data_IF_198251768869
#
_entry.id   IF_198251768869
#
_cell.length_a   1.000
_cell.length_b   1.000
_cell.length_c   1.000
_cell.angle_alpha   90.00
_cell.angle_beta   90.00
_cell.angle_gamma   90.00
#
_symmetry.space_group_name_H-M   'P 1'
#
loop_
_entity.id
_entity.type
_entity.pdbx_description
1 polymer ?
#
# COMPACT_ATOMS: atom_id res chain seq x y z
N UNK A 1 34.40 17.19 61.29
CA UNK A 1 33.92 15.65 59.78
C UNK A 1 32.85 16.39 59.18
N UNK A 2 33.55 17.19 57.84
CA UNK A 2 32.33 17.57 57.02
C UNK A 2 31.61 16.31 56.05
N UNK A 3 30.76 16.62 55.88
CA UNK A 3 29.62 15.78 54.79
C UNK A 3 29.28 16.36 53.89
N UNK A 4 30.31 16.29 52.70
CA UNK A 4 30.22 16.86 51.09
C UNK A 4 28.67 16.20 50.76
N UNK A 5 27.53 17.01 50.16
CA UNK A 5 26.64 16.78 49.53
C UNK A 5 26.90 16.73 48.18
N UNK A 6 27.34 15.96 46.88
CA UNK A 6 27.37 15.61 45.96
C UNK A 6 26.09 15.51 44.89
N UNK A 7 26.33 16.61 44.38
CA UNK A 7 24.71 17.01 43.20
C UNK A 7 25.24 16.34 41.99
N UNK A 8 24.67 15.21 41.93
CA UNK A 8 24.83 14.35 40.62
C UNK A 8 24.03 15.05 39.78
N UNK A 9 24.59 15.69 38.77
CA UNK A 9 23.93 16.35 37.77
C UNK A 9 23.19 15.54 36.91
N UNK A 10 21.88 15.25 36.72
CA UNK A 10 21.29 14.46 35.98
C UNK A 10 21.23 14.71 33.93
N UNK A 11 22.20 14.18 33.44
CA UNK A 11 22.89 13.83 31.70
C UNK A 11 20.82 14.23 31.07
N UNK A 12 20.73 14.83 30.54
CA UNK A 12 19.86 14.55 29.78
C UNK A 12 19.67 13.50 28.65
N UNK A 13 19.09 12.23 28.44
CA UNK A 13 19.22 11.12 27.89
C UNK A 13 18.79 12.07 26.18
N UNK A 14 19.72 11.44 25.32
CA UNK A 14 19.40 11.67 23.37
C UNK A 14 17.85 11.83 23.41
N UNK A 15 17.22 12.56 23.14
CA UNK A 15 16.16 12.88 22.30
C UNK A 15 16.50 11.60 20.94
N UNK A 16 15.84 10.52 20.81
CA UNK A 16 15.60 9.34 20.06
C UNK A 16 14.70 10.34 18.86
N UNK A 17 15.32 11.02 17.78
CA UNK A 17 14.80 11.40 16.30
C UNK A 17 13.85 10.29 15.72
N UNK A 18 12.98 11.09 15.68
CA UNK A 18 11.27 10.24 15.43
C UNK A 18 11.90 9.48 14.03
N UNK A 19 11.77 8.17 13.87
CA UNK A 19 11.68 7.31 12.39
C UNK A 19 10.76 7.31 11.25
N UNK A 20 9.38 8.19 12.31
CA UNK A 20 8.64 8.00 11.48
C UNK A 20 7.80 9.35 11.32
N UNK A 21 7.22 9.68 9.94
CA UNK A 21 6.54 10.84 9.78
C UNK A 21 4.97 10.73 9.35
N UNK A 22 4.23 11.98 9.54
CA UNK A 22 2.56 11.59 9.31
C UNK A 22 2.35 11.48 8.10
N UNK A 23 1.59 10.79 7.35
CA UNK A 23 0.98 11.15 6.07
C UNK A 23 -0.47 11.01 6.28
N UNK A 24 -0.96 12.78 6.29
CA UNK A 24 -2.30 13.06 5.99
C UNK A 24 -2.56 12.74 4.85
N UNK A 25 -4.35 11.80 5.00
CA UNK A 25 -5.15 11.52 3.96
C UNK A 25 -6.33 11.99 3.86
N UNK A 26 -7.00 12.06 2.93
CA UNK A 26 -8.21 12.67 3.08
C UNK A 26 -8.87 12.12 3.79
N UNK A 27 -10.01 12.77 4.28
CA UNK A 27 -11.14 12.72 5.22
C UNK A 27 -10.72 12.15 7.09
N UNK A 28 -9.71 13.39 6.85
CA UNK A 28 -8.76 12.86 8.51
C UNK A 28 -8.08 11.72 8.65
N UNK A 29 -7.98 10.45 7.77
CA UNK A 29 -6.90 9.44 8.03
C UNK A 29 -5.86 9.93 8.24
N UNK A 30 -4.88 9.39 9.04
CA UNK A 30 -3.38 9.39 8.81
C UNK A 30 -2.72 8.76 9.78
N UNK A 31 -1.82 8.43 8.54
CA UNK A 31 -0.62 7.24 8.63
C UNK A 31 0.63 7.54 9.19
N UNK A 32 1.16 6.76 10.03
CA UNK A 32 2.23 7.22 10.68
C UNK A 32 3.35 6.41 9.79
N UNK A 33 3.92 6.55 9.07
CA UNK A 33 4.92 5.88 8.20
C UNK A 33 6.40 5.87 8.28
N UNK A 34 7.36 5.46 7.89
CA UNK A 34 8.79 5.12 7.93
C UNK A 34 9.11 6.34 7.63
N UNK A 35 9.95 7.09 7.78
CA UNK A 35 11.01 8.29 7.20
C UNK A 35 11.45 8.48 5.93
N UNK A 36 11.83 7.12 5.71
CA UNK A 36 12.37 6.49 4.66
C UNK A 36 12.01 6.30 3.44
N UNK A 37 10.58 5.96 3.75
CA UNK A 37 9.33 6.33 2.40
C UNK A 37 9.00 7.31 1.99
N UNK A 38 9.29 7.38 0.66
CA UNK A 38 8.52 8.14 -0.40
C UNK A 38 7.33 8.34 -1.00
N UNK A 39 6.43 9.82 -0.79
CA UNK A 39 5.23 10.08 -0.98
C UNK A 39 4.99 10.67 -2.25
N UNK A 40 4.57 10.24 -3.27
CA UNK A 40 4.22 10.91 -4.50
C UNK A 40 2.90 10.89 -4.60
N UNK A 41 2.14 12.26 -5.03
CA UNK A 41 1.24 12.61 -5.72
C UNK A 41 0.70 12.46 -7.11
N UNK A 42 0.92 11.32 -7.52
CA UNK A 42 0.84 11.42 -9.13
C UNK A 42 -0.17 12.07 -9.73
N UNK A 43 -1.51 11.97 -9.45
CA UNK A 43 -2.29 12.50 -10.20
C UNK A 43 -3.36 13.12 -9.07
N UNK A 44 -4.51 13.56 -9.49
CA UNK A 44 -5.72 13.98 -8.31
C UNK A 44 -6.03 12.25 -7.60
N UNK A 45 -6.21 12.14 -6.49
CA UNK A 45 -6.35 10.49 -5.89
C UNK A 45 -5.40 9.54 -6.00
N UNK A 46 -4.56 9.80 -6.54
CA UNK A 46 -3.54 8.94 -6.79
C UNK A 46 -2.46 9.73 -6.05
N UNK A 47 -2.20 8.75 -4.65
CA UNK A 47 -0.97 8.53 -4.11
C UNK A 47 -0.30 7.57 -4.38
N UNK A 48 0.80 7.28 -4.19
CA UNK A 48 2.43 6.16 -4.09
C UNK A 48 3.49 5.94 -3.55
N UNK A 49 2.90 5.37 -1.98
CA UNK A 49 4.33 5.56 -1.34
C UNK A 49 5.10 4.52 -1.62
N UNK A 50 6.42 4.74 -1.67
CA UNK A 50 7.50 3.98 -2.23
C UNK A 50 8.17 3.27 -1.23
N UNK A 51 8.29 2.19 -0.79
CA UNK A 51 9.03 1.55 0.51
C UNK A 51 10.06 0.67 -0.17
N UNK A 52 10.87 0.80 -0.85
CA UNK A 52 11.53 0.15 -1.30
C UNK A 52 12.49 0.71 -2.96
N UNK A 53 12.86 -0.51 -3.69
CA UNK A 53 13.38 0.06 -4.97
C UNK A 53 12.27 -0.07 -5.58
N UNK A 54 12.32 1.15 -6.60
CA UNK A 54 11.22 1.44 -7.82
C UNK A 54 11.81 2.56 -8.73
N UNK A 55 12.03 1.31 -10.00
CA UNK A 55 13.38 1.73 -11.06
C UNK A 55 12.20 2.77 -12.34
N UNK A 56 10.62 2.35 -12.35
CA UNK A 56 9.96 3.61 -12.59
C UNK A 56 8.84 4.26 -12.05
N UNK A 57 8.06 5.06 -11.87
CA UNK A 57 7.30 6.18 -11.02
C UNK A 57 6.04 6.47 -12.43
N UNK A 58 5.92 6.05 -13.09
CA UNK A 58 5.23 6.36 -14.39
C UNK A 58 3.64 5.91 -14.28
N UNK A 59 3.47 4.76 -13.05
CA UNK A 59 2.02 4.15 -13.26
C UNK A 59 1.49 3.05 -12.37
N UNK A 60 0.40 2.82 -12.07
CA UNK A 60 -0.18 1.50 -11.42
C UNK A 60 0.62 0.28 -11.90
N UNK A 61 0.87 -0.02 -13.19
CA UNK A 61 1.30 -1.20 -13.55
C UNK A 61 2.91 -1.22 -14.05
N UNK A 62 3.11 -0.40 -12.92
CA UNK A 62 5.08 -0.24 -12.83
C UNK A 62 5.61 -1.86 -12.13
N UNK A 63 6.24 -2.23 -13.26
CA UNK A 63 6.71 -3.53 -12.24
C UNK A 63 8.07 -2.85 -11.92
N UNK A 64 8.62 -3.55 -10.62
CA UNK A 64 9.78 -4.05 -10.01
C UNK A 64 10.06 -2.52 -8.98
N UNK A 65 8.07 -1.73 -8.71
CA UNK A 65 8.37 -0.65 -8.04
C UNK A 65 7.59 -1.14 -6.39
N UNK A 66 8.69 -2.06 -5.96
CA UNK A 66 7.92 -1.62 -4.35
C UNK A 66 7.40 -0.80 -3.66
N UNK A 67 5.99 -0.64 -3.99
CA UNK A 67 4.93 0.44 -3.17
C UNK A 67 3.51 -0.03 -2.73
N UNK A 68 2.60 0.60 -2.27
CA UNK A 68 1.42 0.46 -2.11
C UNK A 68 0.71 1.85 -2.79
N UNK A 69 -0.26 2.08 -2.99
CA UNK A 69 -0.88 3.22 -3.59
C UNK A 69 -1.98 3.47 -2.42
N UNK A 70 -2.25 4.44 -2.58
CA UNK A 70 -3.92 4.82 -1.66
C UNK A 70 -4.19 5.99 -2.64
N UNK A 71 -5.60 5.47 -2.72
CA UNK A 71 -6.79 5.62 -4.10
C UNK A 71 -8.18 6.48 -3.25
N UNK A 72 -7.66 7.55 -4.08
CA UNK A 72 -9.15 8.05 -3.79
C UNK A 72 -10.64 8.40 -5.03
N UNK A 73 -11.90 8.96 -4.41
CA UNK A 73 -12.55 9.26 -5.13
C UNK A 73 -12.29 9.08 -7.35
N UNK A 74 -11.45 10.21 -7.49
CA UNK A 74 -11.11 9.89 -8.99
C UNK A 74 -10.36 8.58 -9.75
N UNK A 75 -9.34 7.88 -8.94
CA UNK A 75 -8.69 6.40 -8.78
C UNK A 75 -10.26 5.37 -8.66
N UNK A 76 -11.01 5.50 -8.23
CA UNK A 76 -11.97 4.55 -7.36
C UNK A 76 -12.71 4.68 -8.93
N UNK A 77 -13.71 6.13 -9.43
CA UNK A 77 -14.43 5.57 -10.17
C UNK A 77 -13.77 4.91 -11.91
N UNK A 78 -12.66 4.59 -11.64
CA UNK A 78 -12.50 4.03 -12.96
C UNK A 78 -11.32 2.45 -12.61
N UNK A 79 -11.30 2.12 -11.07
CA UNK A 79 -10.56 1.09 -10.72
C UNK A 79 -10.74 -0.26 -11.52
N UNK A 80 -11.40 -0.38 -12.25
CA UNK A 80 -11.51 -2.35 -12.62
C UNK A 80 -10.94 -2.11 -14.05
N UNK A 81 -10.96 -2.92 -14.80
CA UNK A 81 -10.97 -3.49 -16.08
C UNK A 81 -11.99 -2.66 -16.68
N UNK A 82 -11.55 -2.50 -18.35
CA UNK A 82 -12.11 -1.43 -19.20
C UNK A 82 -12.68 0.06 -18.37
N UNK A 83 -11.89 0.30 -17.19
CA UNK A 83 -11.78 1.79 -16.63
C UNK A 83 -13.17 1.84 -15.58
N UNK A 84 -13.77 0.93 -15.26
CA UNK A 84 -14.86 1.11 -14.64
C UNK A 84 -14.87 0.90 -12.92
N UNK A 85 -15.92 1.68 -12.44
CA UNK A 85 -15.46 1.72 -11.07
C UNK A 85 -15.72 0.85 -10.16
N UNK A 86 -14.71 1.22 -9.78
CA UNK A 86 -13.99 0.11 -8.03
C UNK A 86 -15.22 -0.61 -6.97
N UNK A 87 -15.43 -1.86 -6.89
CA UNK A 87 -16.42 -2.48 -5.71
C UNK A 87 -15.62 -3.63 -5.02
N UNK A 88 -15.35 -4.13 -4.11
CA UNK A 88 -15.12 -4.74 -3.53
C UNK A 88 -15.27 -6.52 -4.18
N UNK A 89 -15.95 -6.60 -4.74
CA UNK A 89 -15.83 -8.47 -5.73
C UNK A 89 -15.19 -8.64 -6.70
N UNK A 90 -14.31 -7.37 -7.06
CA UNK A 90 -13.10 -7.63 -8.43
C UNK A 90 -11.77 -6.88 -8.02
N UNK A 91 -10.56 -7.46 -8.05
CA UNK A 91 -9.63 -6.95 -8.09
C UNK A 91 -9.62 -5.01 -8.34
N UNK A 92 -8.80 -4.39 -8.18
CA UNK A 92 -8.32 -3.11 -8.43
C UNK A 92 -7.33 -3.06 -9.83
N UNK A 93 -7.83 -3.13 -11.10
CA UNK A 93 -7.14 -3.69 -12.17
C UNK A 93 -7.27 -2.31 -12.83
N UNK A 94 -7.14 -1.25 -13.37
CA UNK A 94 -7.59 0.03 -14.01
C UNK A 94 -6.84 -0.37 -15.39
N UNK A 95 -7.24 -0.98 -16.08
CA UNK A 95 -6.28 -1.28 -17.95
C UNK A 95 -7.39 -1.57 -18.27
N UNK A 96 -7.18 -1.91 -19.86
CA UNK A 96 -7.77 -2.33 -21.02
C UNK A 96 -7.25 -3.32 -21.39
N UNK A 97 -5.97 -3.80 -20.98
CA UNK A 97 -5.58 -5.26 -21.78
C UNK A 97 -4.66 -5.76 -20.23
N UNK A 98 -4.12 -6.62 -20.47
CA UNK A 98 -3.13 -7.78 -19.69
C UNK A 98 -1.78 -6.99 -19.61
N UNK A 99 -1.35 -6.86 -18.48
CA UNK A 99 -0.55 -5.54 -18.03
C UNK A 99 1.35 -6.64 -17.57
N UNK A 100 1.85 -6.08 -17.36
CA UNK A 100 3.42 -6.86 -16.87
C UNK A 100 3.15 -7.02 -15.29
N UNK A 101 3.93 -8.28 -15.20
CA UNK A 101 3.80 -8.23 -13.59
C UNK A 101 4.54 -7.56 -12.95
N UNK A 102 3.84 -7.47 -11.87
CA UNK A 102 4.29 -6.67 -10.45
C UNK A 102 5.98 -7.06 -10.11
N UNK A 103 6.22 -7.95 -10.25
CA UNK A 103 7.88 -7.88 -10.22
C UNK A 103 8.68 -8.11 -11.48
N UNK A 104 8.06 -8.43 -12.66
CA UNK A 104 8.69 -8.92 -13.68
C UNK A 104 7.93 -8.07 -15.17
N UNK A 105 8.87 -7.46 -15.17
CA UNK A 105 8.03 -6.68 -16.71
C UNK A 105 7.88 -7.28 -17.81
N UNK A 106 8.62 -8.43 -17.95
CA UNK A 106 8.73 -9.46 -19.18
C UNK A 106 7.92 -10.81 -18.84
N UNK A 107 7.06 -10.72 -17.73
CA UNK A 107 5.93 -11.65 -17.33
C UNK A 107 4.27 -10.87 -17.72
N UNK A 108 3.59 -11.74 -17.74
CA UNK A 108 2.31 -10.90 -17.97
C UNK A 108 1.38 -11.47 -16.65
N UNK A 109 0.54 -10.34 -16.14
CA UNK A 109 -0.46 -10.99 -14.90
C UNK A 109 -1.29 -12.25 -15.55
N UNK A 110 -1.57 -12.80 -15.04
CA UNK A 110 -2.64 -14.12 -15.27
C UNK A 110 -4.08 -13.40 -14.74
N UNK A 111 -4.74 -14.45 -14.35
CA UNK A 111 -6.48 -14.29 -13.82
C UNK A 111 -5.94 -13.79 -12.11
N UNK A 112 -6.77 -12.97 -11.94
CA UNK A 112 -6.65 -12.77 -10.32
C UNK A 112 -7.70 -13.90 -9.18
N UNK A 113 -7.50 -14.36 -8.51
CA UNK A 113 -8.32 -15.16 -7.69
C UNK A 113 -8.38 -14.52 -6.26
N UNK A 114 -9.58 -14.59 -5.71
CA UNK A 114 -10.02 -14.33 -4.41
C UNK A 114 -8.89 -15.31 -3.35
N UNK A 115 -8.57 -14.71 -2.47
CA UNK A 115 -7.35 -15.83 -1.59
C UNK A 115 -7.59 -15.27 -0.05
N UNK A 116 -8.47 -14.43 -0.05
CA UNK A 116 -8.84 -13.93 1.65
C UNK A 116 -9.93 -12.61 1.62
N UNK A 117 -11.06 -13.00 2.48
CA UNK A 117 -11.93 -11.56 2.27
C UNK A 117 -11.90 -11.13 4.24
N UNK A 118 -12.50 -10.12 4.53
CA UNK A 118 -12.64 -9.84 5.59
C UNK A 118 -13.15 -8.26 5.92
N UNK A 119 -13.37 -7.89 7.32
CA UNK A 119 -12.92 -6.82 7.51
C UNK A 119 -11.71 -6.61 8.26
N UNK A 120 -10.66 -5.38 8.18
CA UNK A 120 -9.46 -5.61 8.87
C UNK A 120 -9.77 -3.85 9.40
N UNK A 121 -9.23 -3.66 10.77
CA UNK A 121 -9.66 -2.78 11.30
C UNK A 121 -7.55 -1.29 10.86
N UNK A 122 -8.79 -0.51 10.60
CA UNK A 122 -8.04 0.98 9.65
C UNK A 122 -8.09 1.76 11.05
N UNK A 123 -7.21 1.81 11.72
CA UNK A 123 -6.86 2.27 13.19
C UNK A 123 -8.17 2.27 14.17
N UNK A 124 -8.49 2.81 15.59
CA UNK A 124 -9.25 2.93 16.04
C UNK A 124 -10.60 3.34 15.74
N UNK A 125 -11.84 2.74 16.28
CA UNK A 125 -13.35 2.39 15.43
C UNK A 125 -13.40 2.53 13.83
N UNK A 126 -12.79 2.04 12.97
CA UNK A 126 -12.60 2.13 12.00
C UNK A 126 -12.07 0.36 11.32
N UNK A 127 -13.07 0.19 10.18
CA UNK A 127 -12.88 -1.09 9.65
C UNK A 127 -13.13 -0.74 8.15
N UNK A 128 -12.17 -1.22 7.26
CA UNK A 128 -12.08 -1.52 6.00
C UNK A 128 -12.44 -3.12 5.67
N UNK A 129 -13.33 -2.62 4.40
CA UNK A 129 -13.62 -4.29 3.75
C UNK A 129 -12.30 -4.57 2.84
N UNK A 130 -11.72 -5.72 3.32
CA UNK A 130 -10.70 -6.27 2.99
C UNK A 130 -10.75 -7.62 1.52
N UNK A 131 -9.85 -7.34 1.03
CA UNK A 131 -9.55 -8.66 -0.39
C UNK A 131 -7.85 -9.21 0.30
N UNK A 132 -7.76 -9.87 -0.36
CA UNK A 132 -6.43 -10.41 -1.07
C UNK A 132 -6.80 -11.09 -2.25
N UNK A 133 -5.89 -10.58 -2.67
CA UNK A 133 -6.06 -11.09 -4.57
C UNK A 133 -4.82 -11.79 -4.87
N UNK A 134 -5.21 -13.39 -5.18
CA UNK A 134 -3.72 -13.60 -5.96
C UNK A 134 -3.88 -14.55 -7.30
N UNK A 135 -2.55 -13.78 -7.83
CA UNK A 135 -2.75 -14.05 -9.38
C UNK A 135 -0.88 -14.78 -9.50
N UNK A 136 -1.25 -15.03 -10.60
CA UNK A 136 -0.07 -15.80 -11.18
C UNK A 136 0.63 -14.93 -12.18
N UNK A 137 2.20 -14.67 -12.01
CA UNK A 137 2.96 -14.07 -13.45
C UNK A 137 3.19 -15.19 -14.76
N UNK A 138 3.13 -14.69 -15.39
CA UNK A 138 2.99 -15.99 -16.30
C UNK A 138 4.39 -15.78 -17.79
N UNK A 139 4.92 -16.64 -18.11
CA UNK A 139 5.13 -16.30 -19.34
C UNK A 139 4.77 -17.05 -20.75
N UNK A 140 4.01 -15.68 -21.05
CA UNK A 140 3.46 -16.13 -22.72
C UNK A 140 4.60 -16.78 -23.80
N UNK A 141 4.16 -17.88 -24.26
CA UNK A 141 4.81 -18.60 -24.96
C UNK A 141 4.02 -18.48 -26.49
N UNK A 142 4.38 -19.11 -27.49
CA UNK A 142 3.19 -19.25 -28.88
C UNK A 142 2.43 -20.19 -28.86
N UNK A 143 3.05 -21.31 -28.09
CA UNK A 143 1.98 -22.81 -27.95
C UNK A 143 1.43 -22.66 -26.72
N UNK A 144 2.39 -22.27 -25.68
CA UNK A 144 1.46 -22.72 -24.25
C UNK A 144 2.42 -21.29 -23.23
N UNK A 145 1.69 -20.88 -22.32
CA UNK A 145 1.16 -19.81 -21.48
C UNK A 145 2.02 -20.97 -19.94
N UNK A 146 3.34 -20.81 -19.32
CA UNK A 146 4.14 -21.09 -18.41
C UNK A 146 3.77 -20.06 -17.19
N UNK A 147 3.56 -20.64 -15.91
CA UNK A 147 3.20 -20.02 -14.52
C UNK A 147 5.02 -19.80 -14.07
N UNK A 148 5.26 -18.43 -13.53
CA UNK A 148 6.71 -18.25 -13.11
C UNK A 148 6.59 -17.84 -11.68
N UNK A 149 5.24 -17.44 -10.99
CA UNK A 149 5.10 -17.46 -9.97
C UNK A 149 4.10 -17.12 -9.33
N UNK A 150 3.73 -16.33 -8.24
CA UNK A 150 2.17 -16.01 -8.04
C UNK A 150 2.48 -14.47 -6.76
N UNK A 151 1.71 -13.40 -7.22
CA UNK A 151 1.73 -12.57 -6.17
C UNK A 151 0.33 -11.99 -5.66
N UNK A 152 0.79 -11.46 -4.71
CA UNK A 152 -0.84 -11.28 -3.80
C UNK A 152 -0.95 -9.22 -3.77
N UNK A 153 -2.75 -8.98 -4.55
CA UNK A 153 -3.21 -7.76 -4.26
C UNK A 153 -3.81 -7.21 -3.05
N UNK A 154 -3.12 -7.02 -1.68
CA UNK A 154 -4.13 -6.79 -0.69
C UNK A 154 -4.44 -5.07 -1.06
N UNK A 155 -5.66 -5.15 -0.61
CA UNK A 155 -6.28 -4.42 -0.61
C UNK A 155 -7.30 -3.84 0.69
N UNK A 156 -7.42 -2.24 1.14
CA UNK A 156 -8.49 -2.14 1.94
C UNK A 156 -9.24 -1.07 1.98
N UNK A 157 -10.57 -1.04 1.63
CA UNK A 157 -11.23 -0.58 1.29
C UNK A 157 -12.80 0.25 2.12
N UNK A 158 -12.73 1.28 2.48
CA UNK A 158 -12.88 2.17 3.08
C UNK A 158 -14.04 2.91 2.22
N UNK A 159 -15.36 2.27 2.11
CA UNK A 159 -16.53 2.74 1.36
C UNK A 159 -17.20 4.43 1.69
N UNK A 160 -17.07 4.85 2.94
CA UNK A 160 -18.02 5.85 3.57
C UNK A 160 -16.80 7.09 3.55
N UNK A 161 -15.33 6.59 3.65
CA UNK A 161 -14.42 8.17 3.36
C UNK A 161 -14.31 7.94 1.84
N UNK A 162 -14.36 6.75 0.86
CA UNK A 162 -13.94 6.57 -0.42
C UNK A 162 -12.21 6.42 -0.52
N UNK A 163 -12.02 5.97 0.59
CA UNK A 163 -10.22 5.36 0.32
C UNK A 163 -10.32 3.89 0.10
N UNK A 164 -9.30 3.74 -0.81
CA UNK A 164 -9.13 2.41 -1.49
C UNK A 164 -7.26 2.32 -0.90
N UNK A 165 -6.77 1.13 -0.37
CA UNK A 165 -5.41 1.27 -0.51
C UNK A 165 -5.23 -0.29 -0.92
N UNK A 166 -4.00 -0.13 -1.85
CA UNK A 166 -4.10 -1.51 -2.73
C UNK A 166 -1.76 -1.34 -2.40
N UNK A 167 -1.62 -3.06 -2.46
CA UNK A 167 -0.58 -3.06 -1.93
C UNK A 167 -0.58 -4.61 -2.40
N UNK A 168 0.38 -4.47 -4.09
CA UNK A 168 1.16 -5.71 -4.38
C UNK A 168 2.46 -6.68 -4.26
N UNK A 169 2.73 -5.82 -2.94
CA UNK A 169 4.12 -6.16 -2.61
C UNK A 169 4.33 -6.83 -1.23
N UNK A 170 3.01 -6.93 -0.54
CA UNK A 170 3.36 -7.22 0.47
C UNK A 170 4.12 -6.59 1.27
N UNK A 171 4.02 -5.22 1.30
CA UNK A 171 4.41 -4.25 2.30
C UNK A 171 4.60 -4.90 4.02
N UNK A 172 5.90 -4.91 4.26
CA UNK A 172 6.51 -5.29 5.50
C UNK A 172 5.64 -3.87 6.53
N UNK A 173 5.10 -4.56 7.33
CA UNK A 173 4.76 -3.55 8.27
C UNK A 173 3.34 -2.21 8.17
N UNK A 174 3.25 -2.58 6.86
CA UNK A 174 1.89 -1.77 6.41
C UNK A 174 0.41 -2.19 7.24
N UNK A 175 0.03 -3.35 7.19
CA UNK A 175 -0.97 -3.71 8.45
C UNK A 175 -1.22 -3.36 9.53
N UNK A 176 0.53 -2.99 9.91
CA UNK A 176 0.38 -3.12 11.35
C UNK A 176 0.15 -1.18 11.11
N UNK A 177 0.62 -0.46 10.33
CA UNK A 177 0.94 0.84 10.39
C UNK A 177 -1.04 1.11 10.15
N UNK A 178 -1.60 0.69 8.98
CA UNK A 178 -3.24 0.54 8.93
C UNK A 178 -3.75 0.64 9.98
N UNK A 179 -3.36 -0.36 11.08
CA UNK A 179 -4.68 -0.84 12.24
C UNK A 179 -4.21 0.21 13.39
N UNK A 180 -2.77 0.75 13.21
CA UNK A 180 -3.03 2.13 14.27
C UNK A 180 -2.96 3.32 13.51
N UNK A 181 -3.37 3.53 12.74
CA UNK A 181 -3.85 4.65 11.96
C UNK A 181 -4.79 5.72 12.88
N UNK A 182 -4.43 7.12 12.85
CA UNK A 182 -5.47 8.04 13.45
C UNK A 182 -6.42 8.78 11.86
N UNK A 183 -7.77 9.06 13.00
CA UNK A 183 -8.81 9.63 12.18
C UNK A 183 -8.90 10.82 13.30
N UNK A 184 -8.63 12.23 12.61
CA UNK A 184 -9.50 13.28 13.00
C UNK A 184 -9.76 14.37 12.50
#
# INVERSE_FOLDING_TARGET
MACGLALVAAIPAPASASTTKPLHLRKGLTLTIPKAWKVYKVSPDWTRVVTGSCPKQSGFRDSGCRSFWVLGPAAIKIGHEGFSPYEPSRPFYPASDVGPCVYDKNLWIGEFKLAEKGLRQIGPGHKAHYRDWKAACMQIGQTKSTVKGYFHQREWFLPSSKILIVDQWRTRGLATILKRAAWN
#
